data_IF_948740434079
#
_entry.id   IF_948740434079
#
_cell.length_a   1.000
_cell.length_b   1.000
_cell.length_c   1.000
_cell.angle_alpha   90.00
_cell.angle_beta   90.00
_cell.angle_gamma   90.00
#
_symmetry.space_group_name_H-M   'P 1'
#
loop_
_entity.id
_entity.type
_entity.pdbx_description
1 polymer ?
#
# COMPACT_ATOMS: atom_id res chain seq x y z
N UNK A 1 -12.80 14.63 3.18
CA UNK A 1 -12.43 13.53 3.48
C UNK A 1 -13.72 12.52 3.45
N UNK A 2 -14.20 12.09 2.85
CA UNK A 2 -15.85 11.29 2.61
C UNK A 2 -15.41 9.53 2.96
N UNK A 3 -16.25 9.46 3.03
CA UNK A 3 -16.28 7.99 3.37
C UNK A 3 -17.26 6.87 2.51
N UNK A 4 -16.95 5.65 2.20
CA UNK A 4 -17.90 4.81 1.66
C UNK A 4 -18.10 3.61 2.71
N UNK A 5 -19.36 2.90 2.50
CA UNK A 5 -19.47 1.98 3.68
C UNK A 5 -18.90 0.59 2.78
N UNK A 6 -18.38 -0.57 3.07
CA UNK A 6 -18.44 -1.54 2.50
C UNK A 6 -18.94 -2.84 3.39
N UNK A 7 -18.52 -4.00 3.13
CA UNK A 7 -18.74 -5.31 4.25
C UNK A 7 -17.97 -5.23 5.64
N UNK A 8 -16.55 -4.81 5.48
CA UNK A 8 -15.69 -4.34 6.93
C UNK A 8 -16.41 -3.10 7.69
N UNK A 9 -16.74 -2.14 7.17
CA UNK A 9 -16.98 -0.86 7.69
C UNK A 9 -17.23 0.38 6.86
N UNK A 10 -16.93 1.62 7.46
CA UNK A 10 -16.83 2.67 6.82
C UNK A 10 -15.21 3.29 6.27
N UNK A 11 -14.56 2.89 5.29
CA UNK A 11 -13.66 3.29 4.66
C UNK A 11 -13.61 4.98 4.13
N UNK A 12 -12.60 5.40 5.05
CA UNK A 12 -12.10 7.24 4.72
C UNK A 12 -11.75 6.87 3.52
N UNK A 13 -11.72 8.34 2.67
CA UNK A 13 -10.63 8.50 1.73
C UNK A 13 -10.96 10.05 1.34
N UNK A 14 -9.45 10.61 0.44
CA UNK A 14 -9.43 12.06 0.02
C UNK A 14 -10.00 11.69 -1.56
N UNK A 15 -10.29 12.26 -2.58
CA UNK A 15 -10.87 12.15 -3.57
C UNK A 15 -10.26 13.58 -4.03
N UNK A 16 -9.13 14.38 -4.83
CA UNK A 16 -9.19 15.59 -5.21
C UNK A 16 -10.14 16.00 -6.32
N UNK A 17 -11.33 15.04 -6.94
CA UNK A 17 -12.10 15.26 -7.99
C UNK A 17 -11.05 15.50 -9.59
N UNK A 18 -11.77 15.85 -10.89
CA UNK A 18 -11.18 16.07 -11.68
C UNK A 18 -11.55 14.89 -12.95
N UNK A 19 -11.28 14.91 -14.21
CA UNK A 19 -11.16 14.28 -15.06
C UNK A 19 -10.58 12.95 -15.43
N UNK A 20 -11.00 11.72 -15.90
CA UNK A 20 -10.15 10.96 -16.22
C UNK A 20 -9.88 9.74 -15.46
N UNK A 21 -8.79 8.85 -15.60
CA UNK A 21 -8.14 7.30 -14.89
C UNK A 21 -8.39 8.08 -14.05
N UNK A 22 -8.62 7.62 -12.64
CA UNK A 22 -8.63 8.21 -11.12
C UNK A 22 -7.19 6.79 -10.54
N UNK A 23 -6.15 7.94 -10.37
CA UNK A 23 -4.75 7.11 -9.81
C UNK A 23 -5.33 7.09 -7.88
N UNK A 24 -5.49 5.88 -7.87
CA UNK A 24 -5.64 5.27 -6.66
C UNK A 24 -4.49 5.33 -5.79
N UNK A 25 -3.77 5.82 -4.86
CA UNK A 25 -3.04 5.72 -3.71
C UNK A 25 -3.17 5.10 -3.10
N UNK A 26 -2.31 3.71 -2.36
CA UNK A 26 -2.66 2.80 -1.26
C UNK A 26 -1.16 3.43 -0.48
N UNK A 27 -1.29 3.30 0.76
CA UNK A 27 -0.80 3.33 2.13
C UNK A 27 0.00 2.28 2.26
N UNK A 28 0.81 1.90 2.94
CA UNK A 28 1.87 1.21 4.05
C UNK A 28 1.75 0.98 5.35
N UNK A 29 2.05 0.57 5.99
CA UNK A 29 1.78 -0.21 7.57
C UNK A 29 2.35 0.48 8.79
N UNK A 30 1.19 1.37 9.53
CA UNK A 30 0.09 1.81 9.41
C UNK A 30 0.21 3.01 9.15
N UNK A 31 0.55 3.38 8.14
CA UNK A 31 0.89 4.79 7.56
C UNK A 31 -0.66 5.44 7.78
N UNK A 32 -0.52 6.64 7.21
CA UNK A 32 -1.66 7.39 6.46
C UNK A 32 -1.67 7.72 4.85
N UNK A 33 -2.56 8.06 3.81
CA UNK A 33 -1.66 8.05 2.81
C UNK A 33 -1.81 9.71 2.69
N UNK A 34 -2.17 10.33 3.21
CA UNK A 34 -2.22 12.00 3.09
C UNK A 34 -0.83 12.18 3.24
N UNK A 35 0.13 11.55 4.66
CA UNK A 35 1.19 11.99 4.66
C UNK A 35 2.36 10.91 4.34
N UNK A 36 1.93 10.21 3.46
CA UNK A 36 2.94 9.09 2.70
C UNK A 36 2.81 9.81 1.25
N UNK A 37 2.24 10.01 0.83
CA UNK A 37 1.99 10.85 -0.68
C UNK A 37 1.94 12.18 -0.31
N UNK A 38 2.01 12.81 0.68
CA UNK A 38 1.85 14.82 0.86
C UNK A 38 3.23 15.28 -0.45
N UNK A 39 4.03 14.18 -0.12
CA UNK A 39 5.27 15.31 -1.46
C UNK A 39 5.20 14.97 -2.60
N UNK A 40 4.39 13.23 -3.21
CA UNK A 40 3.84 13.53 -4.70
C UNK A 40 2.77 13.90 -5.22
N UNK A 41 1.81 14.63 -4.08
CA UNK A 41 0.66 15.28 -4.53
C UNK A 41 0.52 16.37 -5.41
N UNK A 42 1.96 17.50 -4.96
CA UNK A 42 1.84 18.38 -5.84
C UNK A 42 2.38 18.08 -7.10
N UNK A 43 3.08 17.22 -7.18
CA UNK A 43 3.27 17.26 -8.89
C UNK A 43 2.56 16.11 -9.63
N UNK A 44 1.26 15.68 -9.06
CA UNK A 44 -0.08 14.90 -9.83
C UNK A 44 -1.21 15.92 -9.63
N UNK A 45 -1.22 17.70 -9.76
CA UNK A 45 -1.78 18.68 -9.92
C UNK A 45 -2.49 18.13 -11.43
N UNK A 46 -4.05 18.53 -11.44
CA UNK A 46 -4.73 18.12 -12.82
C UNK A 46 -5.18 16.90 -12.64
N UNK A 47 -4.60 15.97 -12.50
CA UNK A 47 -5.09 14.38 -12.32
C UNK A 47 -6.01 14.29 -10.91
N UNK A 48 -7.13 13.33 -10.86
CA UNK A 48 -7.56 12.70 -9.92
C UNK A 48 -7.24 12.00 -9.48
N UNK A 49 -7.14 12.02 -7.83
CA UNK A 49 -6.09 10.89 -7.11
C UNK A 49 -7.22 11.23 -5.65
N UNK A 50 -7.40 9.45 -5.41
CA UNK A 50 -7.82 9.09 -5.08
C UNK A 50 -6.95 7.93 -3.84
N UNK A 51 -7.32 8.85 -2.36
CA UNK A 51 -6.41 8.05 -1.68
C UNK A 51 -7.02 7.01 -0.28
N UNK A 52 -7.83 5.89 -0.12
CA UNK A 52 -8.34 5.43 0.73
C UNK A 52 -7.16 4.84 2.17
N UNK A 53 -7.70 5.22 3.06
CA UNK A 53 -7.20 5.29 4.35
C UNK A 53 -7.85 3.35 4.95
N UNK A 54 -6.81 2.34 4.53
CA UNK A 54 -7.33 0.78 4.90
C UNK A 54 -6.91 0.60 6.06
N UNK A 55 -7.33 -0.48 6.48
CA UNK A 55 -7.44 -0.94 8.25
C UNK A 55 -6.49 -1.50 8.46
N UNK A 56 -5.30 -0.84 8.63
CA UNK A 56 -3.94 -1.37 8.72
C UNK A 56 -3.18 -0.58 9.88
N UNK A 57 -4.01 -0.17 10.69
CA UNK A 57 -3.56 0.54 11.95
C UNK A 57 -3.55 1.93 11.67
N UNK A 58 -3.31 2.62 10.37
CA UNK A 58 -3.65 4.08 10.71
C UNK A 58 -5.09 4.87 10.34
N UNK A 59 -6.05 3.73 10.46
CA UNK A 59 -7.54 4.19 10.13
C UNK A 59 -8.23 4.77 11.67
N UNK A 60 -9.14 5.82 10.99
CA UNK A 60 -10.16 6.26 12.66
C UNK A 60 -11.12 5.72 13.08
N UNK A 61 -11.88 4.77 12.22
CA UNK A 61 -13.13 3.94 12.81
C UNK A 61 -12.60 2.47 12.38
N UNK A 62 -12.66 2.24 13.61
CA UNK A 62 -12.79 0.41 13.77
C UNK A 62 -13.55 0.00 12.91
N UNK A 63 -13.32 -1.19 12.36
CA UNK A 63 -14.24 -2.49 11.19
C UNK A 63 -15.24 -3.07 12.38
N UNK A 64 -16.04 -3.32 11.46
CA UNK A 64 -16.79 -4.61 12.01
C UNK A 64 -16.28 -5.72 12.63
N UNK A 65 -16.71 -6.13 13.77
CA UNK A 65 -16.04 -7.44 14.36
C UNK A 65 -16.52 -8.80 13.19
N UNK A 66 -15.45 -9.67 13.71
CA UNK A 66 -15.23 -10.65 12.70
C UNK A 66 -14.46 -10.38 11.27
N UNK A 67 -14.22 -9.20 10.94
CA UNK A 67 -13.87 -8.60 9.74
C UNK A 67 -12.58 -9.78 9.34
N UNK A 68 -12.38 -10.09 8.08
CA UNK A 68 -10.91 -10.80 7.76
C UNK A 68 -10.46 -9.74 7.26
N UNK A 69 -8.95 -9.30 7.72
CA UNK A 69 -8.22 -8.32 8.20
C UNK A 69 -7.00 -8.77 7.02
N UNK A 70 -7.34 -10.39 6.84
CA UNK A 70 -5.69 -10.77 6.57
C UNK A 70 -5.55 -9.85 5.19
N UNK A 71 -4.34 -10.75 4.55
CA UNK A 71 -4.06 -9.55 3.07
C UNK A 71 -4.73 -10.43 1.89
N UNK A 72 -5.15 -11.30 1.89
CA UNK A 72 -6.11 -11.51 0.66
C UNK A 72 -7.72 -10.63 1.33
N UNK A 73 -7.69 -10.59 2.67
CA UNK A 73 -9.40 -9.99 2.95
C UNK A 73 -9.49 -8.46 2.74
N UNK A 74 -7.93 -7.90 2.71
CA UNK A 74 -7.72 -6.39 2.88
C UNK A 74 -7.67 -5.87 1.15
N UNK A 75 -7.76 -7.05 0.51
CA UNK A 75 -7.47 -7.32 -1.22
C UNK A 75 -9.25 -7.01 -1.56
N UNK A 76 -9.63 -7.87 -0.64
CA UNK A 76 -11.27 -7.97 -1.18
C UNK A 76 -11.79 -6.46 -0.28
N UNK A 77 -11.43 -6.03 0.48
CA UNK A 77 -12.13 -4.50 1.16
C UNK A 77 -11.87 -3.55 0.02
N UNK A 78 -10.57 -3.54 -0.39
CA UNK A 78 -9.98 -2.68 -2.02
C UNK A 78 -10.58 -2.73 -3.02
N UNK A 79 -11.15 -4.13 -3.15
CA UNK A 79 -12.63 -4.04 -4.24
C UNK A 79 -13.63 -3.36 -4.17
N UNK A 80 -14.35 -3.82 -2.87
CA UNK A 80 -15.27 -3.25 -2.70
C UNK A 80 -15.23 -1.55 -2.26
N UNK A 81 -14.05 -1.26 -2.23
CA UNK A 81 -14.03 0.39 -2.04
C UNK A 81 -13.80 1.09 -3.60
N UNK A 82 -13.32 0.13 -4.52
CA UNK A 82 -13.25 0.74 -6.04
C UNK A 82 -14.95 0.79 -6.24
N UNK A 83 -15.61 -0.32 -6.02
CA UNK A 83 -17.25 -0.12 -6.55
C UNK A 83 -17.87 0.67 -5.75
N UNK A 84 -18.13 0.82 -4.53
CA UNK A 84 -18.29 1.69 -3.48
C UNK A 84 -18.35 3.02 -3.92
N UNK A 85 -17.00 3.46 -4.58
CA UNK A 85 -16.54 4.71 -4.60
C UNK A 85 -16.79 5.08 -6.19
N UNK A 86 -17.41 4.04 -7.01
CA UNK A 86 -17.67 4.19 -8.54
C UNK A 86 -16.48 4.80 -8.81
N UNK A 87 -15.34 3.89 -8.80
CA UNK A 87 -13.92 4.22 -9.65
C UNK A 87 -13.74 3.18 -10.57
N UNK A 88 -13.68 3.67 -11.88
CA UNK A 88 -13.41 2.83 -13.15
C UNK A 88 -12.06 3.16 -13.38
N UNK A 89 -11.35 2.03 -14.52
CA UNK A 89 -10.44 2.56 -15.24
C UNK A 89 -9.07 3.03 -14.64
N UNK A 90 -9.27 2.53 -12.85
CA UNK A 90 -8.05 3.07 -12.02
C UNK A 90 -6.76 2.65 -12.40
N UNK A 91 -5.58 3.75 -12.12
CA UNK A 91 -4.57 2.81 -11.82
C UNK A 91 -4.18 3.06 -10.56
N UNK A 92 -3.95 2.06 -10.01
CA UNK A 92 -3.66 1.24 -9.15
C UNK A 92 -1.72 1.69 -8.61
N UNK A 93 -2.21 2.02 -7.40
CA UNK A 93 -0.51 2.44 -7.16
C UNK A 93 -0.24 1.87 -5.46
N UNK A 94 0.97 0.82 -5.29
CA UNK A 94 1.11 0.04 -4.55
C UNK A 94 2.18 0.71 -3.90
N UNK A 95 2.67 1.13 -2.31
CA UNK A 95 3.62 1.12 -1.82
C UNK A 95 3.54 0.77 -0.36
N UNK A 96 5.30 0.14 -0.28
CA UNK A 96 5.26 -1.13 1.41
C UNK A 96 4.04 -2.36 1.24
N UNK A 97 2.97 -1.88 1.57
CA UNK A 97 2.12 -2.58 1.64
C UNK A 97 1.51 -3.32 0.02
N UNK A 98 2.36 -4.47 -0.49
CA UNK A 98 1.83 -5.27 -1.89
C UNK A 98 0.54 -5.90 -2.35
N UNK A 99 -0.28 -6.25 -0.85
CA UNK A 99 -1.24 -6.54 -0.95
C UNK A 99 -2.21 -6.48 -1.90
N UNK A 100 -2.26 -5.46 -2.23
CA UNK A 100 -3.48 -5.10 -3.20
C UNK A 100 -3.34 -5.92 -4.33
N UNK A 101 -1.79 -6.35 -4.76
CA UNK A 101 -1.99 -7.04 -6.10
C UNK A 101 -2.75 -8.31 -6.13
N UNK A 102 -3.32 -9.20 -4.74
CA UNK A 102 -4.01 -9.89 -4.53
C UNK A 102 -5.34 -9.66 -5.08
N UNK A 103 -6.02 -8.27 -5.26
CA UNK A 103 -7.50 -8.11 -6.11
C UNK A 103 -7.24 -8.64 -7.51
N UNK A 104 -6.08 -8.40 -8.04
CA UNK A 104 -5.70 -9.01 -9.47
C UNK A 104 -5.12 -10.15 -9.79
N UNK A 105 -4.86 -11.06 -9.36
CA UNK A 105 -4.06 -12.41 -9.08
C UNK A 105 -5.41 -13.29 -8.59
N UNK A 106 -6.30 -13.27 -7.42
CA UNK A 106 -7.30 -13.99 -7.02
C UNK A 106 -8.31 -13.42 -7.88
N UNK A 107 -8.38 -12.11 -8.80
CA UNK A 107 -9.52 -12.01 -9.27
C UNK A 107 -10.96 -11.78 -8.47
N UNK A 108 -10.71 -10.86 -7.19
CA UNK A 108 -11.69 -10.23 -6.81
C UNK A 108 -12.47 -9.55 -7.05
N UNK A 109 -14.18 -9.58 -6.55
CA UNK A 109 -14.53 -8.76 -7.14
C UNK A 109 -14.25 -7.04 -7.08
N UNK A 110 -14.68 -6.12 -8.25
CA UNK A 110 -13.87 -5.12 -8.41
C UNK A 110 -12.50 -4.87 -9.14
N UNK A 111 -11.90 -6.11 -9.38
CA UNK A 111 -10.42 -6.49 -9.98
C UNK A 111 -10.77 -5.96 -11.61
N UNK A 112 -12.08 -5.97 -12.34
CA UNK A 112 -12.15 -5.32 -13.40
C UNK A 112 -12.12 -3.76 -13.43
N UNK A 113 -11.99 -3.07 -12.46
CA UNK A 113 -12.00 -1.72 -12.57
C UNK A 113 -11.07 -1.00 -12.69
N UNK A 114 -9.62 -2.17 -12.10
CA UNK A 114 -8.24 -1.96 -12.70
C UNK A 114 -7.82 -1.60 -13.94
N UNK A 115 -7.36 -0.24 -14.76
CA UNK A 115 -7.12 -0.41 -15.78
C UNK A 115 -5.65 -0.23 -15.89
N UNK A 116 -4.43 -0.05 -14.75
CA UNK A 116 -3.09 -0.03 -14.99
C UNK A 116 -2.70 -0.56 -13.36
N UNK A 117 -1.37 -1.02 -13.42
CA UNK A 117 -0.79 -1.48 -11.40
C UNK A 117 0.60 -0.51 -11.52
N UNK A 118 0.54 0.02 -11.32
CA UNK A 118 2.35 0.62 -10.46
C UNK A 118 2.34 -0.14 -8.58
N UNK A 119 3.21 -0.58 -8.88
CA UNK A 119 4.37 -1.62 -7.84
C UNK A 119 5.68 -0.84 -7.46
N UNK A 120 5.38 0.19 -6.41
CA UNK A 120 6.63 1.10 -6.22
C UNK A 120 6.80 0.37 -4.63
N UNK A 121 8.36 -0.32 -4.84
CA UNK A 121 9.11 -0.83 -3.76
C UNK A 121 8.35 -1.63 -2.27
N UNK A 122 7.48 -2.04 -2.84
CA UNK A 122 6.26 -3.17 -2.40
C UNK A 122 6.44 -4.46 -1.73
N UNK A 123 5.87 -5.18 -1.17
CA UNK A 123 5.97 -6.54 -0.88
C UNK A 123 5.38 -7.11 -2.03
N UNK A 124 6.44 -8.34 -2.41
CA UNK A 124 6.36 -9.55 -3.30
C UNK A 124 6.60 -10.81 -3.06
N UNK A 125 6.38 -11.41 -3.40
CA UNK A 125 6.42 -13.17 -3.55
C UNK A 125 6.18 -13.47 -2.00
N UNK A 126 7.35 -14.48 -1.56
CA UNK A 126 7.05 -14.97 -0.21
C UNK A 126 7.61 -13.38 0.65
N UNK A 127 8.08 -12.44 0.48
CA UNK A 127 8.21 -10.90 1.56
C UNK A 127 7.36 -10.48 2.01
N UNK A 128 6.16 -11.04 2.38
CA UNK A 128 4.94 -10.95 3.00
C UNK A 128 4.92 -11.48 4.83
N UNK A 129 5.35 -10.73 5.69
CA UNK A 129 5.67 -9.64 5.73
C UNK A 129 6.90 -10.15 5.56
N UNK A 130 7.92 -8.26 4.78
CA UNK A 130 9.59 -8.08 4.89
C UNK A 130 10.25 -8.65 6.44
N UNK A 131 11.69 -8.51 6.31
CA UNK A 131 12.53 -9.64 7.67
C UNK A 131 11.58 -8.63 8.72
N UNK A 132 12.50 -7.02 8.76
CA UNK A 132 11.85 -6.07 9.85
C UNK A 132 10.58 -6.42 10.41
N UNK A 133 9.55 -6.57 9.45
CA UNK A 133 8.76 -6.65 9.93
C UNK A 133 7.94 -7.96 10.73
N UNK A 134 8.35 -9.02 10.46
CA UNK A 134 8.12 -10.16 11.18
C UNK A 134 8.19 -10.32 12.45
N UNK A 135 8.83 -9.35 13.34
CA UNK A 135 8.74 -8.98 14.69
C UNK A 135 7.35 -8.85 14.88
N UNK A 136 6.88 -7.69 14.29
CA UNK A 136 5.48 -7.27 14.32
C UNK A 136 3.81 -8.49 14.09
N UNK A 137 4.42 -8.87 13.17
CA UNK A 137 3.72 -10.38 12.73
C UNK A 137 3.38 -11.25 14.16
N UNK A 138 4.85 -11.79 14.29
CA UNK A 138 5.12 -13.02 15.58
C UNK A 138 3.85 -12.10 16.86
N UNK A 139 4.48 -10.59 17.44
CA UNK A 139 4.26 -9.70 18.07
C UNK A 139 2.53 -9.75 18.40
N UNK A 140 1.69 -9.36 16.94
CA UNK A 140 0.63 -9.30 16.81
C UNK A 140 -0.21 -10.35 17.14
N UNK A 141 -0.16 -11.94 17.31
CA UNK A 141 -0.37 -13.20 17.94
C UNK A 141 -0.56 -12.96 19.29
N UNK A 142 0.28 -12.45 20.08
CA UNK A 142 -0.11 -12.10 21.37
C UNK A 142 -1.00 -11.04 22.06
N UNK A 143 -1.91 -11.45 22.80
CA UNK A 143 -2.05 -10.60 23.84
C UNK A 143 -1.84 -9.32 24.32
N UNK A 144 -2.49 -7.97 23.87
CA UNK A 144 -1.28 -7.12 24.04
C UNK A 144 -0.04 -6.27 23.36
N UNK A 145 0.14 -7.41 22.79
CA UNK A 145 1.27 -7.49 21.96
C UNK A 145 1.62 -5.94 21.09
N UNK A 146 0.13 -6.10 20.42
CA UNK A 146 0.40 -4.79 19.57
C UNK A 146 -0.07 -3.01 20.25
N UNK A 147 -0.59 -3.27 21.70
CA UNK A 147 -1.05 -2.36 22.87
C UNK A 147 0.36 -1.91 22.98
N UNK A 148 1.59 -3.08 23.21
CA UNK A 148 3.01 -2.66 23.68
C UNK A 148 3.84 -2.17 23.08
N UNK A 149 3.48 -2.41 21.26
CA UNK A 149 4.22 -2.07 19.86
C UNK A 149 3.83 -0.45 19.84
N UNK A 150 2.74 -0.31 19.98
CA UNK A 150 2.25 0.98 19.85
C UNK A 150 2.47 1.98 20.85
N UNK A 151 2.87 1.58 21.95
CA UNK A 151 3.37 2.18 23.20
C UNK A 151 5.12 2.21 22.89
N UNK A 152 5.65 1.40 22.46
CA UNK A 152 7.40 1.74 22.50
C UNK A 152 7.50 2.71 21.62
N UNK A 153 6.09 3.36 20.29
CA UNK A 153 6.59 3.72 19.52
C UNK A 153 6.49 5.26 19.95
N UNK A 154 6.26 5.39 21.38
CA UNK A 154 6.19 6.48 21.79
C UNK A 154 7.99 7.02 22.16
N UNK A 155 8.39 5.88 22.21
CA UNK A 155 10.04 5.91 21.97
C UNK A 155 10.61 6.83 20.98
N UNK A 156 11.46 8.09 20.59
CA UNK A 156 11.86 8.57 19.58
C UNK A 156 12.88 7.71 18.79
N UNK A 157 14.22 6.64 19.90
CA UNK A 157 14.66 6.43 19.66
C UNK A 157 14.00 4.49 19.04
N UNK A 158 13.15 4.82 19.05
CA UNK A 158 12.40 2.90 18.74
C UNK A 158 11.92 3.19 17.32
N UNK A 159 11.11 4.36 17.36
CA UNK A 159 9.99 4.85 16.19
C UNK A 159 10.87 5.16 14.70
N UNK A 160 12.21 5.70 15.42
CA UNK A 160 13.08 6.24 14.15
C UNK A 160 14.79 5.26 13.95
N UNK A 161 14.38 4.19 14.25
CA UNK A 161 15.25 2.90 14.11
C UNK A 161 15.69 2.66 12.50
N UNK A 162 16.67 2.83 12.39
CA UNK A 162 17.24 2.39 10.87
C UNK A 162 16.76 0.62 10.60
N UNK A 163 16.33 -0.17 11.61
CA UNK A 163 16.00 -1.49 11.24
C UNK A 163 14.42 -1.36 10.76
N UNK A 164 13.80 -0.54 11.15
CA UNK A 164 12.19 -0.09 11.06
C UNK A 164 12.23 1.14 10.37
N UNK A 165 11.04 1.47 10.54
CA UNK A 165 10.83 2.90 9.94
C UNK A 165 11.55 4.38 9.62
N UNK A 166 12.67 4.44 10.27
CA UNK A 166 13.64 5.42 10.02
C UNK A 166 14.57 4.74 8.66
N UNK A 167 14.01 3.73 8.76
CA UNK A 167 15.78 2.98 7.39
C UNK A 167 14.49 3.22 6.43
N UNK A 168 13.06 3.57 5.96
CA UNK A 168 12.33 3.46 4.76
C UNK A 168 12.46 4.30 4.09
N UNK A 169 13.13 5.43 4.49
CA UNK A 169 13.35 6.34 2.94
C UNK A 169 14.84 7.14 4.04
N UNK A 170 15.75 7.29 2.61
CA UNK A 170 17.04 7.96 2.42
C UNK A 170 16.55 9.44 3.10
N UNK A 171 15.45 10.07 3.00
CA UNK A 171 15.41 11.61 3.09
C UNK A 171 15.17 11.64 4.58
N UNK A 172 14.53 10.73 4.80
CA UNK A 172 14.16 10.25 6.84
C UNK A 172 12.94 11.00 6.70
N UNK A 173 12.27 10.00 7.71
CA UNK A 173 11.11 10.36 7.75
C UNK A 173 10.72 11.55 8.93
N UNK A 174 10.15 12.30 9.30
CA UNK A 174 9.68 13.39 10.08
C UNK A 174 8.78 12.93 11.35
N UNK A 175 9.53 12.96 12.83
CA UNK A 175 8.98 12.68 13.74
C UNK A 175 7.53 12.71 14.23
N UNK A 176 6.83 13.86 13.65
CA UNK A 176 5.74 14.03 13.76
C UNK A 176 4.71 13.28 12.81
N UNK A 177 5.37 12.83 12.08
CA UNK A 177 4.58 12.25 10.76
C UNK A 177 4.70 10.71 11.55
N UNK A 178 5.95 10.21 12.06
CA UNK A 178 6.09 8.98 12.54
C UNK A 178 4.58 8.62 13.81
N UNK A 179 4.89 9.28 14.70
CA UNK A 179 3.65 9.97 15.73
C UNK A 179 2.59 9.76 15.11
N UNK A 180 2.35 10.48 13.96
CA UNK A 180 0.57 10.48 13.30
C UNK A 180 0.41 9.12 13.07
N UNK A 181 1.54 8.46 12.58
CA UNK A 181 0.74 6.79 12.04
C UNK A 181 0.51 5.92 13.24
N UNK A 182 1.00 5.86 14.19
CA UNK A 182 0.44 5.39 15.00
C UNK A 182 -0.44 5.72 16.58
N UNK A 183 -0.91 6.78 16.04
CA UNK A 183 -2.32 7.62 17.15
C UNK A 183 -2.97 7.23 17.12
N UNK A 184 -4.02 6.73 16.41
CA UNK A 184 -5.06 5.76 16.33
C UNK A 184 -5.26 4.70 17.18
N UNK A 185 -3.97 4.10 16.47
CA UNK A 185 -4.36 2.63 17.17
C UNK A 185 -3.92 3.07 18.76
N UNK A 186 -2.67 4.07 19.13
CA UNK A 186 -3.24 4.10 20.36
C UNK A 186 -4.10 4.40 20.98
N UNK A 187 -5.07 5.11 20.69
CA UNK A 187 -6.31 5.81 21.14
C UNK A 187 -7.10 5.18 21.53
N UNK A 188 -7.04 3.94 20.36
CA UNK A 188 -8.67 3.54 20.34
C UNK A 188 -8.49 1.88 20.43
N UNK A 189 -9.04 1.15 20.87
CA UNK A 189 -8.80 -0.62 20.97
C UNK A 189 -9.30 -1.36 20.12
N UNK A 190 -10.48 -0.82 19.46
CA UNK A 190 -10.86 -1.41 18.06
C UNK A 190 -9.85 -1.13 16.94
N UNK A 191 -8.98 0.03 16.82
CA UNK A 191 -7.99 -0.24 15.85
C UNK A 191 -7.17 -0.70 15.88
N UNK A 192 -6.56 -1.10 17.35
CA UNK A 192 -5.83 -1.90 17.67
C UNK A 192 -6.04 -3.68 17.23
N UNK A 193 -7.31 -3.69 17.63
CA UNK A 193 -7.88 -5.18 17.09
C UNK A 193 -7.42 -5.40 15.66
N UNK A 194 -8.03 -4.34 14.70
CA UNK A 194 -7.97 -4.48 13.39
C UNK A 194 -6.54 -4.45 12.80
N UNK A 195 -5.87 -3.40 13.72
CA UNK A 195 -4.34 -3.84 13.34
C UNK A 195 -3.36 -5.03 13.40
N UNK A 196 -4.30 -5.53 14.80
CA UNK A 196 -3.35 -6.89 15.23
C UNK A 196 -4.27 -7.92 14.36
N UNK A 197 -5.30 -8.25 14.33
CA UNK A 197 -5.63 -8.72 13.02
C UNK A 197 -5.16 -9.19 11.62
N UNK A 198 -4.36 -7.80 10.96
CA UNK A 198 -4.06 -7.56 9.55
C UNK A 198 -2.65 -8.02 10.19
N UNK A 199 -1.72 -7.54 10.88
CA UNK A 199 -0.82 -7.91 11.11
C UNK A 199 -0.24 -9.41 11.11
N UNK A 200 -1.08 -9.96 12.04
CA UNK A 200 -0.99 -11.43 12.32
C UNK A 200 -1.75 -12.70 10.82
N UNK A 201 -2.13 -11.84 10.37
CA UNK A 201 -3.19 -12.67 8.59
C UNK A 201 -2.20 -12.27 7.34
N UNK A 202 -0.54 -12.84 7.94
CA UNK A 202 0.24 -13.02 6.98
C UNK A 202 -0.02 -14.58 6.28
N UNK A 203 -0.33 -14.79 5.02
CA UNK A 203 -0.34 -15.76 4.69
C UNK A 203 1.09 -16.72 4.24
N UNK A 204 0.59 -18.36 4.16
CA UNK A 204 1.95 -19.65 3.99
C UNK A 204 3.15 -18.88 2.67
N UNK A 205 4.27 -19.01 2.93
CA UNK A 205 4.96 -18.57 1.69
C UNK A 205 4.64 -19.22 0.19
N UNK A 206 3.72 -20.64 0.58
CA UNK A 206 3.31 -21.57 -0.95
C UNK A 206 2.22 -20.71 -1.20
N UNK A 207 1.32 -19.98 -0.36
CA UNK A 207 -0.16 -19.68 -0.51
C UNK A 207 0.64 -18.14 -1.41
N UNK A 208 1.58 -17.66 -0.64
CA UNK A 208 1.80 -16.65 -1.11
C UNK A 208 2.66 -16.67 -2.98
N UNK A 209 3.64 -17.32 -2.97
CA UNK A 209 4.37 -17.98 -4.23
C UNK A 209 3.14 -18.09 -5.71
N UNK A 210 2.37 -19.04 -4.83
CA UNK A 210 0.97 -19.27 -5.49
C UNK A 210 0.18 -18.14 -6.29
N UNK A 211 0.48 -17.35 -4.94
CA UNK A 211 -0.58 -16.21 -5.61
C UNK A 211 0.26 -15.27 -7.04
N UNK A 212 1.54 -15.19 -6.37
CA UNK A 212 2.80 -14.10 -7.48
C UNK A 212 2.94 -14.58 -8.83
N UNK A 213 2.62 -16.08 -8.83
CA UNK A 213 2.82 -17.05 -10.19
C UNK A 213 1.87 -16.43 -10.88
N UNK A 214 0.46 -15.98 -10.68
CA UNK A 214 -0.31 -15.41 -11.06
C UNK A 214 -0.43 -14.08 -11.36
N UNK A 215 0.61 -13.32 -11.21
CA UNK A 215 1.11 -12.33 -12.06
C UNK A 215 0.95 -12.31 -13.45
N UNK A 216 1.90 -13.37 -13.69
CA UNK A 216 1.63 -13.84 -15.05
C UNK A 216 0.49 -13.79 -16.06
N UNK A 217 -0.31 -13.99 -15.64
CA UNK A 217 -1.62 -13.60 -16.52
C UNK A 217 -2.31 -12.09 -16.24
N UNK A 218 -1.78 -11.62 -15.53
CA UNK A 218 -1.69 -9.83 -15.47
C UNK A 218 -2.21 -9.21 -16.31
N UNK A 219 -2.46 -9.14 -17.74
CA UNK A 219 -2.13 -8.27 -18.80
C UNK A 219 -2.26 -6.71 -18.96
N UNK A 220 -2.54 -5.95 -17.35
CA UNK A 220 -2.61 -4.48 -17.29
C UNK A 220 -1.22 -3.91 -17.69
N UNK A 221 -1.56 -2.31 -18.49
CA UNK A 221 -0.29 -2.04 -18.40
C UNK A 221 0.56 -1.80 -16.50
N UNK A 222 1.61 -2.25 -16.73
CA UNK A 222 2.42 -2.19 -15.46
C UNK A 222 3.57 -1.58 -15.40
N UNK A 223 3.97 -0.56 -13.82
CA UNK A 223 4.76 0.53 -13.67
C UNK A 223 5.90 -0.52 -12.69
N UNK A 224 6.58 -1.04 -13.24
CA UNK A 224 7.77 -1.54 -11.43
C UNK A 224 8.43 -0.44 -11.54
N UNK A 225 8.80 0.76 -10.41
CA UNK A 225 9.83 1.34 -9.23
C UNK A 225 10.68 0.52 -8.15
N UNK A 226 11.29 0.26 -8.17
CA UNK A 226 12.49 0.12 -6.87
C UNK A 226 13.55 0.66 -6.70
N UNK A 227 13.58 0.60 -5.14
CA UNK A 227 14.15 1.83 -5.19
C UNK A 227 15.85 0.71 -4.78
N UNK A 228 16.62 1.89 -5.09
CA UNK A 228 18.21 1.23 -5.21
C UNK A 228 18.79 0.78 -3.65
N UNK A 229 18.14 1.39 -2.45
CA UNK A 229 18.80 1.14 -1.54
C UNK A 229 17.82 0.71 -0.47
N UNK A 230 16.99 0.03 -1.43
CA UNK A 230 15.93 -0.53 0.33
C UNK A 230 16.65 -2.07 0.70
N UNK A 231 16.31 -1.65 1.88
CA UNK A 231 16.17 -2.69 2.95
C UNK A 231 15.45 -3.83 2.88
N UNK A 232 14.39 -3.27 2.95
CA UNK A 232 13.32 -3.97 3.31
C UNK A 232 12.81 -4.87 1.99
N UNK A 233 12.40 -4.57 0.62
CA UNK A 233 12.19 -4.64 -0.41
C UNK A 233 13.34 -5.03 -1.56
N UNK A 234 14.35 -6.22 -1.57
CA UNK A 234 14.98 -6.66 -2.39
C UNK A 234 14.50 -6.47 -3.66
N UNK A 235 16.43 -4.98 -4.53
CA UNK A 235 15.26 -4.71 -6.10
C UNK A 235 15.73 -5.82 -6.56
N UNK A 236 16.17 -7.55 -6.66
CA UNK A 236 15.69 -8.50 -7.22
C UNK A 236 14.32 -9.46 -7.47
N UNK A 237 13.33 -8.40 -6.63
CA UNK A 237 12.17 -8.39 -6.49
C UNK A 237 11.55 -7.89 -7.65
N UNK A 238 12.06 -6.35 -7.44
CA UNK A 238 11.86 -5.49 -8.84
C UNK A 238 11.63 -6.23 -10.23
N UNK A 239 13.04 -6.50 -10.70
CA UNK A 239 13.63 -7.05 -12.12
C UNK A 239 12.51 -8.45 -11.85
N UNK A 240 11.84 -9.26 -10.71
CA UNK A 240 11.47 -10.47 -11.05
C UNK A 240 9.73 -10.53 -11.18
N UNK A 241 9.65 -9.27 -11.01
CA UNK A 241 8.27 -8.78 -10.85
C UNK A 241 8.11 -8.18 -12.39
N UNK A 242 8.87 -7.39 -12.91
CA UNK A 242 9.34 -7.20 -14.35
C UNK A 242 9.02 -8.03 -15.54
N UNK A 243 9.91 -9.27 -15.30
CA UNK A 243 9.97 -10.26 -15.87
C UNK A 243 9.14 -11.09 -15.98
N UNK A 244 8.04 -11.12 -14.86
CA UNK A 244 6.84 -11.96 -15.06
C UNK A 244 5.63 -11.46 -15.39
N UNK A 245 5.20 -9.62 -15.43
CA UNK A 245 4.49 -9.29 -15.66
C UNK A 245 4.70 -9.12 -17.63
N UNK A 246 3.35 -9.47 -18.56
CA UNK A 246 3.79 -9.77 -19.61
C UNK A 246 3.95 -7.94 -20.18
N UNK A 247 3.29 -6.91 -19.00
CA UNK A 247 3.35 -5.71 -19.48
C UNK A 247 4.20 -4.32 -18.73
N UNK A 248 4.98 -5.44 -18.49
CA UNK A 248 5.59 -4.45 -17.08
C UNK A 248 6.81 -3.69 -17.97
N UNK A 249 7.16 -2.26 -17.33
CA UNK A 249 8.59 -1.93 -17.47
C UNK A 249 8.90 -1.54 -15.74
N UNK A 250 10.19 -2.22 -15.78
CA UNK A 250 11.27 -1.77 -14.36
C UNK A 250 11.72 0.07 -14.56
N UNK A 251 11.86 0.81 -13.21
CA UNK A 251 12.57 1.63 -13.84
C UNK A 251 13.41 2.20 -11.96
N UNK A 252 14.26 1.98 -12.14
CA UNK A 252 15.57 2.18 -10.41
C UNK A 252 15.12 3.28 -10.02
N UNK A 253 14.71 3.33 -8.68
CA UNK A 253 14.59 5.06 -8.25
C UNK A 253 16.13 4.61 -7.39
N UNK A 254 17.27 5.54 -7.92
CA UNK A 254 18.41 5.91 -7.84
C UNK A 254 18.79 6.18 -6.50
N UNK A 255 17.93 7.29 -5.56
CA UNK A 255 18.08 7.73 -4.46
C UNK A 255 17.18 7.55 -3.84
N UNK A 256 16.23 6.40 -3.35
CA UNK A 256 15.21 5.87 -2.67
C UNK A 256 15.85 4.80 -2.08
N UNK A 257 14.76 4.33 -0.75
CA UNK A 257 14.63 3.40 -0.28
C UNK A 257 13.01 3.12 0.07
N UNK A 258 12.41 2.58 0.70
CA UNK A 258 11.41 1.85 0.78
C UNK A 258 9.85 3.18 0.03
N UNK A 259 10.38 4.01 0.70
CA UNK A 259 9.20 4.97 0.44
C UNK A 259 9.90 6.10 -0.40
N UNK A 260 9.78 5.58 -1.80
CA UNK A 260 9.99 6.42 -2.94
C UNK A 260 9.41 7.45 -2.94
N UNK A 261 8.03 7.56 -2.38
CA UNK A 261 7.03 9.16 -2.54
C UNK A 261 7.62 10.32 -1.57
N UNK A 262 8.82 9.83 -0.75
CA UNK A 262 9.30 10.69 0.29
C UNK A 262 10.29 11.37 -0.51
N UNK A 263 11.56 9.98 -1.16
CA UNK A 263 13.04 10.14 -1.23
C UNK A 263 12.90 10.88 -3.04
N UNK A 264 12.03 10.29 -3.85
CA UNK A 264 11.92 10.85 -5.52
C UNK A 264 10.72 11.26 -5.74
N UNK A 265 9.64 11.86 -5.19
CA UNK A 265 8.60 12.24 -5.65
C UNK A 265 8.28 12.60 -6.54
N UNK A 266 9.01 13.87 -7.55
CA UNK A 266 9.11 14.20 -8.64
C UNK A 266 9.01 13.13 -10.00
N UNK A 267 10.37 11.93 -9.88
CA UNK A 267 10.58 11.29 -10.41
C UNK A 267 9.06 10.15 -10.69
N UNK A 268 8.83 9.44 -9.29
CA UNK A 268 7.21 8.94 -9.10
C UNK A 268 6.30 9.82 -9.85
N UNK A 269 5.73 10.76 -9.57
CA UNK A 269 4.59 11.56 -10.00
C UNK A 269 5.03 11.30 -11.73
N UNK A 270 5.88 11.69 -12.51
CA UNK A 270 6.37 11.80 -13.77
C UNK A 270 6.00 10.42 -14.49
N UNK A 271 6.29 9.05 -13.93
CA UNK A 271 6.36 8.32 -14.28
C UNK A 271 4.83 7.44 -14.10
N UNK A 272 3.86 7.90 -12.58
CA UNK A 272 2.40 7.73 -12.61
C UNK A 272 1.46 8.45 -13.83
N UNK A 273 2.00 9.81 -13.77
CA UNK A 273 0.98 10.66 -15.48
C UNK A 273 1.44 9.84 -16.81
N UNK A 274 2.95 9.02 -16.83
CA UNK A 274 2.71 8.56 -18.12
C UNK A 274 1.61 7.26 -17.93
N UNK A 275 1.70 6.59 -16.88
CA UNK A 275 0.71 5.49 -16.75
C UNK A 275 -0.39 5.52 -16.99
N UNK A 276 -1.20 6.72 -16.36
CA UNK A 276 -1.93 7.32 -16.64
C UNK A 276 -2.65 7.58 -17.93
N UNK A 277 -1.68 8.40 -18.93
CA UNK A 277 -2.14 8.88 -20.23
C UNK A 277 -1.87 7.48 -21.31
N UNK A 278 -1.04 6.49 -20.46
CA UNK A 278 -1.62 5.35 -21.07
C UNK A 278 -2.96 4.76 -21.30
N UNK A 279 -3.53 4.77 -20.34
CA UNK A 279 -4.46 4.35 -20.06
C UNK A 279 -5.58 5.04 -20.20
N UNK A 280 -5.47 6.63 -20.27
CA UNK A 280 -6.71 7.21 -21.33
C UNK A 280 -6.75 6.93 -23.03
N UNK A 281 -5.51 6.59 -23.82
CA UNK A 281 -5.40 6.18 -24.72
C UNK A 281 -6.05 4.97 -25.25
N UNK A 282 -5.89 3.96 -24.41
CA UNK A 282 -6.25 2.59 -24.51
C UNK A 282 -7.76 2.70 -24.49
N UNK A 283 -8.77 3.44 -23.94
CA UNK A 283 -9.91 3.33 -23.49
C UNK A 283 -10.58 3.66 -24.71
N UNK A 284 -10.17 4.42 -25.66
CA UNK A 284 -10.68 5.28 -27.04
C UNK A 284 -10.67 4.30 -27.81
N UNK A 285 -9.67 2.77 -28.29
CA UNK A 285 -10.18 1.97 -29.06
C UNK A 285 -11.33 0.80 -28.88
#
# INVERSE_FOLDING_TARGET
MAYVEVDAGLIAYVDTGGDGPPIVLLHGVPMTPQSQWAHVLPHLRGHRVVMPTLPMGGHRRPMRPGTDLSQFGMAAILGQFLEAAALDEVVLVLNDWGGGQFLLTERLPGHERVGALALVACEAFDNFPPAPARALAAVAKVPGGIWLTVQAMRLRPVRQARSGYGGMSRRGIPDDVLREWFAPARADAGIRRDFAAFAAGAPSSAVLLAAAARLAEVALPTLVVWAAHDTMMPLAHGQRLADLLPRARLVVAGESATLVPFDEPELLAGLLIDLTNAVRHSGHR
#
